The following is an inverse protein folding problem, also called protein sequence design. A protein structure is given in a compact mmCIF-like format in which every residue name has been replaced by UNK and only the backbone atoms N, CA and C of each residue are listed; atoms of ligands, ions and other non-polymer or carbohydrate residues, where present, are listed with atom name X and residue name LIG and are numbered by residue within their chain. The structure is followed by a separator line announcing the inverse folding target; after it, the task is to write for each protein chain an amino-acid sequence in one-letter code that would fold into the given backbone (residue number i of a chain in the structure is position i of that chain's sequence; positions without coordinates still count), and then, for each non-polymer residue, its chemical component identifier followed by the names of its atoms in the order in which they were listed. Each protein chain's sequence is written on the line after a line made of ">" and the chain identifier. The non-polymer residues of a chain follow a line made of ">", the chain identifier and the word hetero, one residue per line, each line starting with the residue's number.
data_IF_378858589589
#
_entry.id   IF_378858589589
#
_cell.length_a   1.000
_cell.length_b   1.000
_cell.length_c   1.000
_cell.angle_alpha   90.00
_cell.angle_beta   90.00
_cell.angle_gamma   90.00
#
_symmetry.space_group_name_H-M   'P 1'
#
loop_
_entity.id
_entity.type
_entity.pdbx_description
1 polymer ?
#
# COMPACT_ATOMS: atom_id res chain seq x y z
N UNK A 1 -18.43 -0.05 19.01
CA UNK A 1 -18.19 -1.51 17.77
C UNK A 1 -17.69 -0.85 16.91
N UNK A 2 -16.64 -0.59 16.47
CA UNK A 2 -15.99 -0.44 15.15
C UNK A 2 -16.07 -1.54 14.38
N UNK A 3 -16.99 -1.67 13.36
CA UNK A 3 -16.58 -2.49 12.15
C UNK A 3 -16.66 -1.68 10.93
N UNK A 4 -15.32 -1.92 10.19
CA UNK A 4 -15.57 -2.44 8.62
C UNK A 4 -13.93 -2.14 7.87
N UNK A 5 -13.24 -3.07 8.24
CA UNK A 5 -11.94 -3.22 7.12
C UNK A 5 -12.54 -3.89 5.49
N UNK A 6 -12.29 -3.70 4.79
CA UNK A 6 -12.54 -3.49 3.19
C UNK A 6 -14.03 -3.80 3.07
N UNK A 7 -14.87 -3.09 2.70
CA UNK A 7 -16.53 -2.80 1.63
C UNK A 7 -16.98 -4.26 0.78
N UNK A 8 -16.09 -5.36 0.30
CA UNK A 8 -16.56 -6.51 -0.06
C UNK A 8 -15.41 -8.06 0.52
N UNK A 9 -16.03 -8.94 0.15
CA UNK A 9 -14.94 -10.59 0.06
C UNK A 9 -14.18 -9.89 -1.22
N UNK A 10 -14.45 -9.18 -2.28
CA UNK A 10 -13.94 -9.09 -3.82
C UNK A 10 -12.62 -8.19 -3.48
N UNK A 11 -12.94 -7.21 -2.35
CA UNK A 11 -11.62 -6.15 -2.52
C UNK A 11 -10.45 -6.57 -1.78
N UNK A 12 -11.20 -7.45 -0.63
CA UNK A 12 -10.00 -8.35 0.38
C UNK A 12 -9.04 -9.18 0.03
N UNK A 13 -9.84 -9.81 -1.42
CA UNK A 13 -8.81 -10.65 -2.29
C UNK A 13 -7.50 -10.17 -3.20
N UNK A 14 -8.32 -9.30 -4.03
CA UNK A 14 -7.90 -7.84 -4.11
C UNK A 14 -6.30 -7.63 -3.85
N UNK A 15 -6.64 -7.01 -2.94
CA UNK A 15 -5.57 -6.17 -1.97
C UNK A 15 -4.74 -7.74 -1.19
N UNK A 16 -5.67 -8.74 -1.10
CA UNK A 16 -4.79 -10.31 -0.70
C UNK A 16 -3.41 -10.49 -1.60
N UNK A 17 -3.94 -10.42 -2.91
CA UNK A 17 -2.59 -10.75 -4.30
C UNK A 17 -1.63 -10.09 -4.08
N UNK A 18 -2.43 -8.17 -4.02
CA UNK A 18 -1.51 -7.10 -4.10
C UNK A 18 -0.36 -7.38 -3.00
N UNK A 19 -0.89 -7.46 -1.47
CA UNK A 19 0.25 -7.91 -0.55
C UNK A 19 0.85 -9.10 -0.65
N UNK A 20 0.76 -9.94 -1.33
CA UNK A 20 1.42 -11.27 -1.85
C UNK A 20 2.99 -11.28 -2.71
N UNK A 21 2.08 -10.41 -3.92
CA UNK A 21 3.41 -9.80 -4.59
C UNK A 21 4.33 -8.67 -3.84
N UNK A 22 3.81 -7.74 -3.04
CA UNK A 22 4.73 -6.64 -2.70
C UNK A 22 6.00 -7.52 -1.63
N UNK A 23 5.29 -8.88 -1.04
CA UNK A 23 5.95 -9.47 0.05
C UNK A 23 7.42 -10.11 -0.83
N UNK A 24 6.64 -10.77 -1.69
CA UNK A 24 7.27 -11.57 -2.73
C UNK A 24 8.72 -10.71 -3.15
N UNK A 25 8.84 -9.21 -3.72
CA UNK A 25 9.23 -8.67 -3.80
C UNK A 25 10.36 -7.78 -2.46
N UNK A 26 9.82 -7.66 -2.01
CA UNK A 26 10.71 -7.18 -0.39
C UNK A 26 11.34 -8.64 0.05
N UNK A 27 10.95 -9.51 -0.27
CA UNK A 27 11.66 -10.79 -0.07
C UNK A 27 13.16 -10.68 -0.84
N UNK A 28 12.95 -10.76 -2.01
CA UNK A 28 13.80 -10.67 -3.29
C UNK A 28 14.75 -9.43 -2.87
N UNK A 29 14.10 -8.43 -2.88
CA UNK A 29 15.09 -7.32 -2.39
C UNK A 29 15.97 -7.05 -1.36
N UNK A 30 15.59 -7.59 -0.23
CA UNK A 30 16.28 -7.85 0.87
C UNK A 30 17.48 -9.21 0.56
N UNK A 31 17.27 -10.23 -0.06
CA UNK A 31 18.08 -10.93 -0.44
C UNK A 31 19.19 -10.27 -1.23
N UNK A 32 19.12 -9.82 -1.81
CA UNK A 32 20.34 -8.57 -2.75
C UNK A 32 21.32 -7.71 -1.95
N UNK A 33 20.27 -7.03 -0.83
CA UNK A 33 20.45 -5.87 -0.76
C UNK A 33 20.26 -6.24 1.25
N UNK A 34 20.64 -6.79 2.08
CA UNK A 34 20.54 -6.92 3.33
C UNK A 34 20.63 -5.63 4.03
N UNK A 35 21.28 -4.41 3.77
CA UNK A 35 20.80 -3.81 4.07
C UNK A 35 19.92 -2.22 3.90
N UNK A 36 19.25 -2.68 3.26
CA UNK A 36 17.54 -2.31 2.37
C UNK A 36 17.06 -1.68 3.48
N UNK A 37 16.81 -0.41 3.76
CA UNK A 37 16.11 0.30 4.34
C UNK A 37 14.48 0.31 3.91
N UNK A 38 13.52 0.63 5.08
CA UNK A 38 11.85 1.07 4.51
C UNK A 38 12.38 2.56 3.84
N UNK A 39 11.15 2.54 3.12
CA UNK A 39 11.04 3.48 2.63
C UNK A 39 10.92 5.28 3.82
N UNK A 40 11.57 6.09 3.34
CA UNK A 40 11.03 7.21 3.95
C UNK A 40 9.86 7.05 4.30
N UNK A 41 9.30 7.56 5.68
CA UNK A 41 8.16 8.36 6.25
C UNK A 41 7.38 9.17 5.54
N UNK A 42 8.19 10.44 5.12
CA UNK A 42 7.53 11.63 4.22
C UNK A 42 6.80 11.07 3.13
N UNK A 43 8.15 9.90 2.41
CA UNK A 43 7.64 9.59 0.97
C UNK A 43 6.62 9.06 0.80
N UNK A 44 6.29 8.05 2.15
CA UNK A 44 5.35 6.82 2.31
C UNK A 44 3.39 7.92 2.77
N UNK A 45 3.83 8.62 3.28
CA UNK A 45 2.95 9.51 3.64
C UNK A 45 2.60 10.33 2.19
N UNK A 46 3.44 11.09 1.50
CA UNK A 46 3.03 11.37 0.22
C UNK A 46 2.71 10.39 -0.92
N UNK A 47 2.76 9.55 -1.24
CA UNK A 47 2.24 8.42 -1.83
C UNK A 47 0.63 8.20 -1.29
N UNK A 48 0.93 7.78 0.03
CA UNK A 48 -0.85 7.52 0.77
C UNK A 48 -1.67 8.77 0.27
N UNK A 49 -1.43 10.14 1.06
CA UNK A 49 -1.85 11.03 0.97
C UNK A 49 -2.22 11.59 -0.53
N UNK A 50 -1.43 10.67 -1.48
CA UNK A 50 -2.04 11.37 -3.32
C UNK A 50 -3.45 10.34 -3.71
N UNK A 51 -3.71 9.17 -3.02
CA UNK A 51 -5.05 8.62 -3.42
C UNK A 51 -6.21 8.81 -2.21
N UNK A 52 -5.48 9.07 -0.79
CA UNK A 52 -6.79 9.00 0.39
C UNK A 52 -6.47 10.27 1.00
N UNK A 53 -5.83 11.59 0.42
CA UNK A 53 -5.93 13.16 1.09
C UNK A 53 -6.84 14.03 0.43
N UNK A 54 -7.26 14.99 1.17
CA UNK A 54 -8.17 16.16 0.51
C UNK A 54 -8.24 16.63 -0.51
N UNK A 55 -6.80 16.32 -1.43
CA UNK A 55 -6.76 16.99 -2.52
C UNK A 55 -6.52 15.62 -3.46
N UNK A 56 -6.79 14.58 -3.13
CA UNK A 56 -7.09 13.24 -4.40
C UNK A 56 -7.37 14.13 -5.77
N UNK A 57 -6.60 14.33 -6.55
CA UNK A 57 -7.08 15.32 -7.58
C UNK A 57 -7.26 13.55 -9.02
N UNK A 58 -7.87 12.85 -8.93
CA UNK A 58 -8.78 11.86 -9.80
C UNK A 58 -10.34 12.05 -9.92
N UNK A 59 -10.85 12.96 -10.51
CA UNK A 59 -12.27 13.22 -10.41
C UNK A 59 -13.21 14.22 -10.22
N UNK A 60 -12.42 15.47 -10.23
CA UNK A 60 -13.64 16.57 -10.23
C UNK A 60 -14.02 16.46 -12.17
N UNK A 61 -15.15 16.19 -12.14
CA UNK A 61 -16.00 16.76 -13.15
C UNK A 61 -16.91 17.78 -12.44
#
# INVERSE_FOLDING_TARGET
>A
MVHSPGKDAHDAVHNAVVMEEVARMAWIARGINPQLQGIDDYLMNKYFMRKHGPNAYYGQK
#
